data_IF_990480572107
#
_entry.id   IF_990480572107
#
_cell.length_a   1.000
_cell.length_b   1.000
_cell.length_c   1.000
_cell.angle_alpha   90.00
_cell.angle_beta   90.00
_cell.angle_gamma   90.00
#
_symmetry.space_group_name_H-M   'P 1'
#
loop_
_entity.id
_entity.type
_entity.pdbx_description
1 polymer ?
#
# COMPACT_ATOMS: atom_id res chain seq x y z
N UNK A 1 7.36 -27.73 -6.57
CA UNK A 1 7.71 -26.60 -6.29
C UNK A 1 8.30 -26.23 -5.16
N UNK A 2 8.84 -25.50 -5.12
CA UNK A 2 9.14 -25.04 -3.95
C UNK A 2 8.68 -24.34 -2.81
N UNK A 3 8.38 -24.70 -1.65
CA UNK A 3 7.11 -23.49 -0.63
C UNK A 3 8.11 -22.57 -0.97
N UNK A 4 7.30 -21.14 -1.26
CA UNK A 4 7.41 -19.77 -1.28
C UNK A 4 7.22 -18.99 0.23
N UNK A 5 6.87 -19.80 1.48
CA UNK A 5 6.76 -19.17 2.51
C UNK A 5 7.74 -19.30 4.19
N UNK A 6 7.97 -18.42 4.55
CA UNK A 6 8.96 -18.82 5.99
C UNK A 6 7.96 -18.67 7.02
N UNK A 7 8.06 -19.71 7.90
CA UNK A 7 7.42 -19.45 9.38
C UNK A 7 7.87 -18.35 10.00
N UNK A 8 7.15 -17.79 10.57
CA UNK A 8 7.63 -17.09 12.16
C UNK A 8 6.51 -17.13 13.10
N UNK A 9 7.18 -16.55 14.06
CA UNK A 9 6.48 -17.13 15.80
C UNK A 9 6.23 -15.74 16.29
N UNK A 10 5.27 -15.25 16.84
CA UNK A 10 5.17 -14.12 17.94
C UNK A 10 4.04 -14.24 18.61
N UNK A 11 4.29 -13.27 19.41
CA UNK A 11 3.66 -13.39 21.02
C UNK A 11 2.37 -12.45 20.73
N UNK A 12 1.01 -12.80 21.16
CA UNK A 12 -0.21 -11.71 21.59
C UNK A 12 -0.72 -12.02 22.07
N UNK A 13 -1.52 -10.68 22.52
CA UNK A 13 -2.18 -10.63 23.89
C UNK A 13 -3.43 -11.78 23.93
N UNK A 14 -3.86 -12.15 25.04
CA UNK A 14 -4.81 -13.59 24.59
C UNK A 14 -6.01 -12.98 24.07
N UNK A 15 -6.41 -11.79 24.66
CA UNK A 15 -8.08 -10.88 24.14
C UNK A 15 -7.57 -10.34 22.90
N UNK A 16 -6.37 -10.62 22.36
CA UNK A 16 -6.57 -10.09 20.75
C UNK A 16 -6.46 -11.53 19.83
N UNK A 17 -6.03 -12.41 20.30
CA UNK A 17 -6.13 -13.74 20.05
C UNK A 17 -7.73 -13.99 19.61
N UNK A 18 -8.75 -14.07 20.88
CA UNK A 18 -10.19 -14.14 20.81
C UNK A 18 -10.20 -13.52 19.45
N UNK A 19 -10.26 -12.35 19.38
CA UNK A 19 -10.42 -10.79 18.61
C UNK A 19 -10.53 -11.64 17.13
N UNK A 20 -9.09 -12.18 16.68
CA UNK A 20 -8.35 -12.13 15.52
C UNK A 20 -9.37 -13.56 15.37
N UNK A 21 -9.36 -14.59 16.14
CA UNK A 21 -10.17 -15.72 15.80
C UNK A 21 -11.96 -16.22 15.38
N UNK A 22 -12.38 -14.67 16.16
CA UNK A 22 -13.49 -14.35 15.76
C UNK A 22 -14.08 -13.64 14.46
N UNK A 23 -12.96 -12.73 13.25
CA UNK A 23 -13.00 -12.00 12.77
C UNK A 23 -12.80 -13.28 11.70
N UNK A 24 -11.81 -14.25 12.15
CA UNK A 24 -11.65 -15.34 10.81
C UNK A 24 -12.55 -16.26 10.45
N UNK A 25 -13.26 -16.33 11.78
CA UNK A 25 -14.63 -17.57 11.90
C UNK A 25 -15.86 -16.48 11.53
N UNK A 26 -15.75 -15.67 11.31
CA UNK A 26 -17.13 -14.64 10.36
C UNK A 26 -16.64 -14.66 9.10
N UNK A 27 -15.34 -14.56 8.56
CA UNK A 27 -14.55 -14.37 7.56
C UNK A 27 -14.76 -15.60 6.40
N UNK A 28 -14.60 -17.00 7.15
CA UNK A 28 -14.78 -18.07 6.43
C UNK A 28 -13.16 -18.28 6.27
N UNK A 29 -12.07 -17.50 6.72
CA UNK A 29 -10.35 -17.34 6.19
C UNK A 29 -10.02 -18.01 7.40
N UNK A 30 -8.57 -18.16 7.30
CA UNK A 30 -8.20 -18.78 7.73
C UNK A 30 -7.12 -17.87 8.50
N UNK A 31 -5.96 -17.91 9.66
CA UNK A 31 -5.80 -17.27 10.21
C UNK A 31 -4.43 -17.04 9.52
N UNK A 32 -3.72 -17.22 9.20
CA UNK A 32 -2.46 -17.40 8.52
C UNK A 32 -2.67 -16.65 7.45
N UNK A 33 -3.74 -16.58 6.76
CA UNK A 33 -4.58 -15.67 5.11
C UNK A 33 -4.77 -14.28 5.55
N UNK A 34 -5.72 -14.24 6.98
CA UNK A 34 -6.12 -12.95 7.93
C UNK A 34 -4.65 -12.23 7.86
N UNK A 35 -3.59 -12.73 8.79
CA UNK A 35 -2.88 -11.90 9.60
C UNK A 35 -1.49 -11.79 8.29
N UNK A 36 -1.63 -12.59 7.02
CA UNK A 36 -0.99 -12.26 5.95
C UNK A 36 -1.18 -10.78 4.92
N UNK A 37 -2.77 -10.65 5.07
CA UNK A 37 -3.79 -9.69 4.29
C UNK A 37 -3.39 -8.49 5.73
N UNK A 38 -3.41 -8.92 6.52
CA UNK A 38 -3.34 -7.37 7.35
C UNK A 38 -2.17 -6.42 7.32
N UNK A 39 -0.89 -7.67 7.52
CA UNK A 39 0.33 -7.23 7.29
C UNK A 39 0.85 -6.77 5.82
N UNK A 40 0.36 -7.07 5.14
CA UNK A 40 0.62 -6.87 3.91
C UNK A 40 -0.11 -4.98 3.58
N UNK A 41 -1.14 -5.19 4.00
CA UNK A 41 -1.91 -3.94 3.82
C UNK A 41 -1.35 -2.47 4.49
N UNK A 42 -0.68 -3.32 6.09
CA UNK A 42 -0.16 -2.37 6.82
C UNK A 42 1.10 -1.61 6.19
N UNK A 43 1.74 -2.34 5.71
CA UNK A 43 2.67 -2.17 4.52
C UNK A 43 2.59 -1.45 3.63
N UNK A 44 1.50 -1.62 2.45
CA UNK A 44 1.30 -0.79 1.30
C UNK A 44 0.83 0.81 1.65
N UNK A 45 -0.04 0.23 2.86
CA UNK A 45 -0.47 1.90 3.35
C UNK A 45 0.79 2.99 4.61
N UNK A 46 1.98 2.49 4.61
CA UNK A 46 2.81 3.00 5.24
C UNK A 46 3.55 3.71 3.97
N UNK A 47 3.58 2.56 2.72
CA UNK A 47 4.27 3.22 1.85
C UNK A 47 3.82 4.20 0.89
N UNK A 48 2.13 4.18 0.76
CA UNK A 48 1.51 4.86 -0.07
C UNK A 48 1.77 6.18 1.36
N UNK A 49 1.42 6.19 2.90
CA UNK A 49 1.48 7.25 2.85
C UNK A 49 3.06 8.56 3.09
N UNK A 50 4.02 7.21 2.49
CA UNK A 50 5.17 8.05 2.53
C UNK A 50 5.19 8.65 1.24
N UNK A 51 4.39 8.27 0.04
CA UNK A 51 4.88 8.36 -1.36
C UNK A 51 4.07 9.73 -1.03
N UNK A 52 2.90 10.01 -0.73
CA UNK A 52 1.70 11.23 -0.34
C UNK A 52 3.05 12.15 -0.08
N UNK A 53 3.24 11.87 1.30
CA UNK A 53 4.23 13.33 1.78
C UNK A 53 5.60 13.80 1.02
N UNK A 54 5.99 12.48 0.08
CA UNK A 54 7.04 13.51 -1.05
C UNK A 54 6.41 13.99 -1.75
N UNK A 55 5.34 13.76 -2.15
CA UNK A 55 4.62 14.14 -3.78
C UNK A 55 3.86 15.39 -2.88
N UNK A 56 3.02 15.62 -1.35
CA UNK A 56 3.54 16.91 -1.19
C UNK A 56 3.94 18.05 -1.00
N UNK A 57 5.26 17.29 -0.59
CA UNK A 57 6.56 18.48 -0.11
C UNK A 57 6.83 19.12 -1.75
N UNK A 58 6.81 17.62 -3.13
CA UNK A 58 7.27 18.04 -4.08
C UNK A 58 6.42 19.42 -4.35
N UNK A 59 4.93 19.08 -4.77
CA UNK A 59 3.82 19.84 -5.42
C UNK A 59 4.10 21.32 -4.73
N UNK A 60 4.23 21.33 -3.07
CA UNK A 60 4.80 22.67 -2.30
C UNK A 60 5.85 23.67 -2.74
N UNK A 61 7.04 22.74 -3.09
CA UNK A 61 8.33 23.32 -3.40
C UNK A 61 7.99 24.05 -5.17
N UNK A 62 7.42 23.24 -6.02
CA UNK A 62 7.36 23.74 -7.05
C UNK A 62 6.04 24.70 -7.73
N UNK A 63 5.00 24.84 -6.78
CA UNK A 63 3.79 25.73 -6.36
C UNK A 63 2.62 24.89 -7.40
N UNK A 64 3.09 23.25 -7.21
CA UNK A 64 2.10 22.45 -8.17
C UNK A 64 0.58 22.49 -7.41
N UNK A 65 -0.55 23.07 -8.31
CA UNK A 65 -1.87 22.31 -7.41
C UNK A 65 -2.62 21.65 -8.34
N UNK A 66 -3.68 21.53 -7.78
CA UNK A 66 -4.71 20.45 -8.16
C UNK A 66 -5.11 20.65 -10.13
N UNK A 67 -5.43 21.81 -9.82
CA UNK A 67 -5.80 22.57 -11.04
C UNK A 67 -4.28 21.91 -12.24
N UNK A 68 -3.08 22.37 -12.29
CA UNK A 68 -2.65 21.63 -13.25
C UNK A 68 -2.17 20.65 -13.81
N UNK A 69 -2.38 19.38 -12.74
CA UNK A 69 -2.46 18.29 -12.63
C UNK A 69 -2.50 17.65 -14.61
N UNK A 70 -4.04 18.15 -14.95
CA UNK A 70 -4.33 17.47 -16.18
C UNK A 70 -3.10 18.44 -17.55
N UNK A 71 -2.48 19.85 -17.28
CA UNK A 71 -2.04 20.18 -18.20
C UNK A 71 -0.35 19.76 -18.09
N UNK A 72 -0.16 19.20 -16.91
CA UNK A 72 1.25 18.49 -16.66
C UNK A 72 1.39 17.40 -17.25
N UNK A 73 0.46 16.46 -16.93
CA UNK A 73 0.22 15.24 -17.38
C UNK A 73 0.22 15.14 -18.91
N UNK A 74 -0.29 15.99 -19.86
CA UNK A 74 -0.57 16.10 -21.26
C UNK A 74 0.96 16.74 -21.44
N UNK A 75 1.60 17.25 -20.96
CA UNK A 75 3.05 17.82 -21.05
C UNK A 75 3.80 16.77 -21.08
N UNK A 76 3.92 15.82 -20.05
CA UNK A 76 4.81 14.71 -20.32
C UNK A 76 4.93 13.82 -21.69
N UNK A 77 3.08 13.33 -21.51
CA UNK A 77 3.27 12.72 -22.74
C UNK A 77 3.46 12.59 -23.98
N UNK A 78 2.88 14.30 -24.00
CA UNK A 78 3.78 14.67 -25.29
C UNK A 78 4.88 14.57 -25.49
N UNK A 79 6.08 15.30 -24.90
CA UNK A 79 7.22 15.02 -24.58
C UNK A 79 7.61 13.46 -24.98
N UNK A 80 7.04 12.45 -23.99
CA UNK A 80 7.27 11.02 -23.82
C UNK A 80 7.51 10.15 -25.23
N UNK A 81 6.25 10.74 -26.02
CA UNK A 81 5.75 10.18 -27.39
C UNK A 81 6.80 11.04 -28.69
N UNK A 82 7.51 12.31 -28.38
CA UNK A 82 7.95 12.79 -29.34
C UNK A 82 9.33 12.34 -29.13
N UNK A 83 9.61 11.77 -27.89
CA UNK A 83 11.30 10.96 -27.44
C UNK A 83 11.43 9.37 -28.45
N UNK A 84 9.98 8.97 -28.37
CA UNK A 84 9.91 7.56 -28.58
C UNK A 84 9.96 7.92 -30.40
N UNK A 85 9.84 8.57 -31.15
CA UNK A 85 9.76 9.15 -32.72
C UNK A 85 11.39 9.19 -33.37
#
# INVERSE_FOLDING_TARGET
MARTTKTITFSLPPELVERVNNVVAQQGSSRSEFLRMVVVRYIEEQEWRQLLQYGERKAREEGIGPEDVARLVEEYRSETNLART
#
